data_IF_773896776396
#
_entry.id   IF_773896776396
#
_cell.length_a   1.000
_cell.length_b   1.000
_cell.length_c   1.000
_cell.angle_alpha   90.00
_cell.angle_beta   90.00
_cell.angle_gamma   90.00
#
_symmetry.space_group_name_H-M   'P 1'
#
loop_
_entity.id
_entity.type
_entity.pdbx_description
1 polymer ?
#
# COMPACT_ATOMS: atom_id res chain seq x y z
N UNK A 1 7.04 18.72 -1.20
CA UNK A 1 7.03 17.25 -0.65
C UNK A 1 8.31 16.51 -1.12
N UNK A 2 8.25 15.62 0.01
CA UNK A 2 9.94 14.72 0.05
C UNK A 2 9.73 13.36 -1.14
N UNK A 3 9.92 12.92 -1.93
CA UNK A 3 10.10 11.53 -2.45
C UNK A 3 11.09 10.80 -2.34
N UNK A 4 11.01 9.39 -2.34
CA UNK A 4 11.79 8.56 -1.94
C UNK A 4 11.82 7.50 -2.91
N UNK A 5 12.87 6.72 -3.52
CA UNK A 5 12.61 5.21 -3.97
C UNK A 5 12.22 4.11 -3.31
N UNK A 6 12.44 4.13 -1.86
CA UNK A 6 11.73 2.98 -0.78
C UNK A 6 10.34 3.75 -0.40
N UNK A 7 9.22 2.84 -0.42
CA UNK A 7 8.24 3.78 0.27
C UNK A 7 7.69 2.00 1.07
N UNK A 8 7.34 2.28 2.16
CA UNK A 8 6.46 1.15 2.76
C UNK A 8 4.96 1.36 2.89
N UNK A 9 3.61 0.53 2.71
CA UNK A 9 2.67 1.11 2.68
C UNK A 9 2.51 0.19 4.19
N UNK A 10 1.30 1.08 5.06
CA UNK A 10 1.12 0.32 6.14
C UNK A 10 -0.70 0.45 5.88
N UNK A 11 -1.11 -1.01 6.23
CA UNK A 11 -2.87 -0.68 6.33
C UNK A 11 -3.08 -1.16 8.27
N UNK A 12 -2.17 -0.97 8.67
CA UNK A 12 -2.76 -0.51 9.95
C UNK A 12 -4.02 0.33 10.89
N UNK A 13 -4.00 1.37 10.24
CA UNK A 13 -5.74 1.86 10.55
C UNK A 13 -6.75 1.01 10.18
N UNK A 14 -6.66 -0.02 9.13
CA UNK A 14 -7.77 -0.45 8.74
C UNK A 14 -8.56 -1.06 10.01
N UNK A 15 -9.98 -1.05 9.99
CA UNK A 15 -11.05 -1.80 10.92
C UNK A 15 -11.59 -2.26 10.43
N UNK A 16 -12.22 -3.15 11.30
CA UNK A 16 -13.43 -3.61 10.95
C UNK A 16 -14.26 -2.80 12.01
N UNK A 17 -15.96 -2.58 12.04
CA UNK A 17 -16.84 -2.25 13.13
C UNK A 17 -17.09 -3.55 14.30
N UNK A 18 -17.50 -4.72 13.25
CA UNK A 18 -18.13 -5.49 14.11
C UNK A 18 -17.52 -7.11 13.70
N UNK A 19 -16.24 -6.64 12.76
CA UNK A 19 -15.45 -8.33 12.99
C UNK A 19 -13.90 -7.86 12.97
N UNK A 20 -12.98 -8.84 12.00
CA UNK A 20 -11.87 -8.47 12.21
C UNK A 20 -11.41 -8.83 10.73
N UNK A 21 -10.63 -7.91 10.55
CA UNK A 21 -9.56 -7.82 9.02
C UNK A 21 -8.74 -9.59 9.24
N UNK A 22 -8.73 -10.22 8.46
CA UNK A 22 -8.50 -11.48 8.34
C UNK A 22 -7.17 -11.49 6.64
N UNK A 23 -6.97 -10.80 6.19
CA UNK A 23 -6.57 -10.61 4.78
C UNK A 23 -6.54 -8.89 4.18
N UNK A 24 -5.11 -9.10 3.10
CA UNK A 24 -4.86 -7.56 3.01
C UNK A 24 -4.08 -8.38 1.37
N UNK A 25 -4.73 -6.90 0.33
CA UNK A 25 -4.46 -7.17 -0.98
C UNK A 25 -3.81 -5.90 -1.48
N UNK A 26 -2.24 -5.73 -1.90
CA UNK A 26 -1.87 -4.25 -2.66
C UNK A 26 -1.59 -4.44 -4.10
N UNK A 27 -2.18 -3.78 -4.86
CA UNK A 27 -1.95 -2.78 -6.28
C UNK A 27 -1.83 -2.30 -6.59
N UNK A 28 -0.81 -2.00 -7.85
CA UNK A 28 -0.56 -0.69 -8.16
C UNK A 28 -1.13 -0.68 -9.70
N UNK A 29 -1.57 -0.05 -10.63
CA UNK A 29 -2.08 0.05 -11.75
C UNK A 29 -2.77 -0.74 -12.35
N UNK A 30 -3.56 -1.75 -11.39
CA UNK A 30 -4.29 -2.83 -12.00
C UNK A 30 -2.68 -3.82 -12.00
N UNK A 31 -1.97 -4.13 -11.52
CA UNK A 31 -1.09 -5.40 -11.29
C UNK A 31 -1.12 -5.48 -9.41
N UNK A 32 -0.92 -6.72 -9.13
CA UNK A 32 -0.11 -6.98 -7.56
C UNK A 32 0.86 -6.82 -7.29
N UNK A 33 1.17 -6.28 -6.07
CA UNK A 33 3.40 -6.15 -5.85
C UNK A 33 2.90 -7.54 -5.33
N UNK A 34 4.22 -7.71 -5.16
CA UNK A 34 4.85 -9.33 -5.04
C UNK A 34 4.95 -10.07 -3.33
N UNK A 35 4.58 -8.71 -2.28
CA UNK A 35 4.07 -9.48 -1.31
C UNK A 35 2.74 -8.98 -0.84
N UNK A 36 1.84 -9.25 -1.69
CA UNK A 36 0.31 -8.37 -1.98
C UNK A 36 -0.36 -9.01 -0.28
N UNK A 37 -0.05 -9.57 0.59
CA UNK A 37 -0.53 -10.31 1.37
C UNK A 37 -0.47 -9.57 3.14
N UNK A 38 0.28 -8.56 2.99
CA UNK A 38 1.04 -8.50 4.15
C UNK A 38 0.32 -6.60 4.77
N UNK A 39 0.15 -6.61 6.10
CA UNK A 39 -0.45 -6.07 6.57
C UNK A 39 0.68 -4.46 6.87
N UNK A 40 2.09 -4.69 6.37
CA UNK A 40 3.10 -3.63 5.96
C UNK A 40 3.69 -4.34 4.90
N UNK A 41 3.91 -3.81 3.54
CA UNK A 41 4.33 -3.49 2.03
C UNK A 41 5.60 -2.38 2.23
N UNK A 42 6.39 -3.43 1.87
CA UNK A 42 7.70 -2.44 1.86
C UNK A 42 7.87 -2.50 0.29
N UNK A 43 8.03 -1.55 -0.45
CA UNK A 43 8.48 -1.99 -2.04
C UNK A 43 9.32 -1.11 -3.13
N UNK A 44 10.32 -0.53 -3.56
CA UNK A 44 11.44 -0.14 -4.20
C UNK A 44 10.91 0.22 -5.66
N UNK A 45 10.59 1.47 -5.80
CA UNK A 45 9.96 2.11 -7.08
C UNK A 45 10.77 2.17 -8.10
N UNK A 46 11.01 1.50 -9.05
CA UNK A 46 12.29 1.57 -10.55
C UNK A 46 11.89 3.11 -11.54
N UNK A 47 10.63 3.75 -11.05
CA UNK A 47 10.15 4.88 -12.21
C UNK A 47 9.65 5.81 -11.11
N UNK A 48 9.90 7.41 -11.24
CA UNK A 48 9.34 8.60 -10.55
C UNK A 48 8.28 8.31 -11.46
N UNK A 49 7.29 9.21 -10.44
CA UNK A 49 6.16 9.58 -10.92
C UNK A 49 4.86 10.02 -9.67
N UNK A 50 3.52 10.24 -10.05
CA UNK A 50 1.91 9.78 -9.36
C UNK A 50 1.92 8.39 -9.69
N UNK A 51 2.12 7.77 -8.67
CA UNK A 51 1.44 5.83 -8.92
C UNK A 51 -0.16 5.42 -8.05
N UNK A 52 -0.75 4.89 -8.53
CA UNK A 52 -1.50 4.91 -7.55
C UNK A 52 -1.86 3.22 -7.21
N UNK A 53 -1.65 3.31 -5.54
CA UNK A 53 -1.94 2.24 -4.62
C UNK A 53 -3.22 2.11 -3.98
N UNK A 54 -3.31 1.00 -4.41
CA UNK A 54 -4.79 0.22 -4.11
C UNK A 54 -4.58 -0.74 -2.99
N UNK A 55 -5.35 -0.54 -1.57
CA UNK A 55 -5.60 -1.24 -0.96
C UNK A 55 -6.92 -2.22 -0.99
N UNK A 56 -6.96 -3.60 -0.54
CA UNK A 56 -8.22 -4.36 -0.62
C UNK A 56 -8.00 -5.07 0.75
N UNK A 57 -8.79 -5.19 1.89
CA UNK A 57 -8.95 -5.51 2.91
C UNK A 57 -10.19 -7.22 2.99
N UNK A 58 -9.86 -8.21 3.72
CA UNK A 58 -11.07 -8.94 3.56
C UNK A 58 -11.66 -8.93 5.14
N UNK A 59 -12.49 -9.29 5.66
CA UNK A 59 -13.62 -9.44 7.14
C UNK A 59 -13.19 -10.96 7.25
N UNK A 60 -13.67 -11.29 8.32
CA UNK A 60 -13.43 -12.85 8.76
C UNK A 60 -14.83 -13.30 8.23
N UNK A 61 -15.86 -12.36 7.53
CA UNK A 61 -17.37 -12.86 7.02
C UNK A 61 -16.92 -13.11 5.47
N UNK A 62 -15.68 -12.43 5.09
CA UNK A 62 -15.30 -12.64 3.63
C UNK A 62 -15.81 -11.55 2.71
N UNK A 63 -16.49 -10.75 3.40
CA UNK A 63 -16.69 -8.85 2.73
C UNK A 63 -15.09 -8.81 2.64
N UNK A 64 -15.34 -7.80 1.51
CA UNK A 64 -13.84 -7.35 1.08
C UNK A 64 -14.29 -5.66 0.78
N UNK A 65 -13.14 -4.57 0.96
CA UNK A 65 -13.55 -3.48 0.77
C UNK A 65 -11.93 -2.38 0.39
N UNK A 66 -12.05 -1.86 -0.70
CA UNK A 66 -11.08 -1.40 -1.42
C UNK A 66 -10.58 0.37 -0.60
N UNK A 67 -9.40 0.66 -0.78
CA UNK A 67 -9.20 2.17 -0.76
C UNK A 67 -8.35 2.42 -1.78
N UNK A 68 -8.19 3.50 -2.50
CA UNK A 68 -6.60 3.89 -3.46
C UNK A 68 -5.95 5.05 -3.14
N UNK A 69 -4.62 5.52 -3.10
CA UNK A 69 -4.13 6.29 -3.21
C UNK A 69 -3.12 7.21 -4.05
N UNK A 70 -3.01 7.90 -4.14
CA UNK A 70 -1.85 8.29 -4.99
C UNK A 70 -0.96 8.89 -4.21
N UNK A 71 0.29 8.06 -4.70
CA UNK A 71 1.69 8.44 -4.40
C UNK A 71 2.85 8.64 -5.33
N UNK A 72 3.17 10.42 -4.38
CA UNK A 72 4.34 11.01 -5.15
C UNK A 72 5.66 9.58 -5.15
N UNK A 73 6.49 9.35 -5.73
CA UNK A 73 7.36 8.71 -5.84
C UNK A 73 8.73 9.32 -7.28
N UNK A 74 9.69 9.19 -6.29
CA UNK A 74 10.80 9.47 -7.18
C UNK A 74 12.33 8.59 -6.87
N UNK A 75 12.05 7.66 -7.94
CA UNK A 75 13.06 6.34 -8.24
C UNK A 75 15.12 6.95 -7.95
N UNK A 76 15.10 8.39 -8.16
CA UNK A 76 16.65 8.64 -8.09
C UNK A 76 16.74 9.25 -7.08
N UNK A 77 16.02 8.84 -5.94
CA UNK A 77 16.25 9.57 -4.37
C UNK A 77 16.33 8.11 -3.57
N UNK A 78 18.30 8.05 -3.61
CA UNK A 78 18.37 6.70 -2.89
C UNK A 78 18.34 6.91 -1.01
N UNK A 79 17.92 8.20 -0.70
CA UNK A 79 18.40 8.23 0.52
C UNK A 79 17.46 8.73 1.35
N UNK A 80 16.64 7.87 2.26
CA UNK A 80 15.53 7.91 3.18
C UNK A 80 14.27 7.31 3.03
N UNK A 81 13.48 6.03 3.57
CA UNK A 81 12.67 5.71 3.05
C UNK A 81 11.19 6.68 3.00
N UNK A 82 9.90 6.22 2.87
CA UNK A 82 8.90 7.06 3.04
C UNK A 82 8.01 6.18 3.72
N UNK A 83 7.33 6.46 4.60
CA UNK A 83 5.97 5.62 5.74
C UNK A 83 4.74 6.09 4.92
N UNK A 84 3.83 5.36 4.28
CA UNK A 84 2.52 5.78 3.57
C UNK A 84 1.77 4.79 4.22
N UNK A 85 0.59 5.67 5.48
CA UNK A 85 -0.64 4.75 5.74
C UNK A 85 -1.74 5.09 4.77
N UNK A 86 -2.42 3.73 4.74
CA UNK A 86 -3.33 3.32 3.61
C UNK A 86 -4.47 3.48 4.28
#
# INVERSE_FOLDING_TARGET
MSHFRFTVFDAASSSDADGVITDYWWWSGGSAFPDTHALKLTHVFNASGIIPVTLEVQDDRKTTSRITREVAVDATRDIGGRNVTI
#
